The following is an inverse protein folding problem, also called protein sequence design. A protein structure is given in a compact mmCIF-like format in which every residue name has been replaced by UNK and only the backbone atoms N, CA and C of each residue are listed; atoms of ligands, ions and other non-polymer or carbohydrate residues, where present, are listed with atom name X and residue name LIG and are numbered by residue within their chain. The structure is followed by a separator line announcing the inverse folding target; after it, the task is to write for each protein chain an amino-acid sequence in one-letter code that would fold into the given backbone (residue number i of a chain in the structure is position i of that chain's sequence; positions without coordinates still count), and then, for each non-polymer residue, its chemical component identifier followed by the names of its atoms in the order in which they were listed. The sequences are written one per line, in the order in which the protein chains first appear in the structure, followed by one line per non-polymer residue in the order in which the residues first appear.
data_IF_270200437609
#
_entry.id   IF_270200437609
#
_cell.length_a   1.000
_cell.length_b   1.000
_cell.length_c   1.000
_cell.angle_alpha   90.00
_cell.angle_beta   90.00
_cell.angle_gamma   90.00
#
_symmetry.space_group_name_H-M   'P 1'
#
loop_
_entity.id
_entity.type
_entity.pdbx_description
1 polymer ?
#
# COMPACT_ATOMS: atom_id res chain seq x y z
N UNK A 1 16.65 33.74 1.36
CA UNK A 1 16.98 32.45 0.97
C UNK A 1 16.39 31.32 1.88
N UNK A 2 15.93 31.30 2.77
CA UNK A 2 15.11 29.51 3.27
C UNK A 2 14.21 29.59 3.41
N UNK A 3 13.43 30.18 2.56
CA UNK A 3 11.73 30.20 2.20
C UNK A 3 12.07 29.20 1.31
N UNK A 4 12.69 28.53 0.29
CA UNK A 4 12.50 27.77 -0.71
C UNK A 4 13.28 26.07 0.09
N UNK A 5 13.64 26.10 1.09
CA UNK A 5 13.90 24.88 1.31
C UNK A 5 12.85 23.50 2.12
N UNK A 6 11.76 24.39 2.33
CA UNK A 6 10.56 23.27 2.20
C UNK A 6 10.21 23.43 1.10
N UNK A 7 9.81 24.24 0.08
CA UNK A 7 9.99 23.26 -1.58
C UNK A 7 10.57 22.65 -2.08
N UNK A 8 11.97 22.56 -1.56
CA UNK A 8 12.81 21.76 -2.01
C UNK A 8 12.43 20.35 -1.52
N UNK A 9 12.32 20.04 0.02
CA UNK A 9 12.14 19.00 0.65
C UNK A 9 10.85 18.30 0.13
N UNK A 10 9.90 18.96 -0.31
CA UNK A 10 8.67 18.60 -1.00
C UNK A 10 8.95 18.38 -2.27
N UNK A 11 9.56 18.48 -3.12
CA UNK A 11 9.98 18.15 -4.44
C UNK A 11 10.76 16.85 -4.21
N UNK A 12 11.60 17.01 -3.43
CA UNK A 12 11.97 15.65 -3.05
C UNK A 12 11.67 14.44 -2.46
N UNK A 13 10.55 15.02 -1.56
CA UNK A 13 9.80 13.88 -1.30
C UNK A 13 8.64 13.43 -2.09
N UNK A 14 8.35 13.97 -2.93
CA UNK A 14 7.36 14.04 -4.25
C UNK A 14 8.19 12.93 -4.76
N UNK A 15 9.46 13.75 -5.30
CA UNK A 15 10.60 12.76 -6.47
C UNK A 15 10.98 11.15 -5.42
N UNK A 16 10.97 11.39 -4.33
CA UNK A 16 11.04 9.56 -3.59
C UNK A 16 9.95 9.12 -3.98
N UNK A 17 8.79 9.43 -4.08
CA UNK A 17 7.36 8.71 -3.95
C UNK A 17 7.61 8.12 -5.21
N UNK A 18 7.39 9.28 -5.96
CA UNK A 18 7.37 8.71 -7.21
C UNK A 18 8.51 7.67 -8.57
N UNK A 19 10.03 7.83 -7.40
CA UNK A 19 11.14 7.02 -7.47
C UNK A 19 11.13 5.85 -7.03
N UNK A 20 9.94 5.65 -6.11
CA UNK A 20 9.34 4.87 -5.26
C UNK A 20 8.66 3.63 -6.01
N UNK A 21 8.77 3.53 -7.26
CA UNK A 21 8.71 2.93 -8.13
C UNK A 21 9.66 1.41 -8.30
N UNK A 22 9.54 1.09 -7.36
CA UNK A 22 9.27 -0.27 -6.73
C UNK A 22 8.84 -0.73 -5.20
N UNK A 23 8.47 0.22 -4.10
CA UNK A 23 8.35 0.52 -2.84
C UNK A 23 6.52 0.25 -3.09
N UNK A 24 6.03 0.95 -3.92
CA UNK A 24 4.37 0.57 -3.39
C UNK A 24 3.86 -0.46 -4.40
N UNK A 25 4.89 -1.31 -5.37
CA UNK A 25 4.77 -2.34 -5.94
C UNK A 25 5.16 -3.42 -5.03
N UNK A 26 6.31 -3.28 -4.17
CA UNK A 26 6.87 -4.22 -3.29
C UNK A 26 5.80 -4.72 -2.11
N UNK A 27 5.25 -3.88 -1.86
CA UNK A 27 3.96 -3.01 -0.54
C UNK A 27 2.68 -4.35 -1.01
N UNK A 28 2.06 -4.10 -1.73
CA UNK A 28 1.46 -4.70 -3.01
C UNK A 28 1.62 -5.77 -3.57
N UNK A 29 2.76 -6.41 -3.78
CA UNK A 29 2.89 -7.65 -4.38
C UNK A 29 3.44 -8.69 -2.97
N UNK A 30 3.71 -8.20 -1.45
CA UNK A 30 4.18 -8.98 -0.32
C UNK A 30 2.63 -8.79 -0.13
N UNK A 31 2.15 -8.12 0.24
CA UNK A 31 0.49 -8.04 0.34
C UNK A 31 -0.42 -9.22 -0.41
N UNK A 32 0.12 -9.50 -1.68
CA UNK A 32 -0.94 -10.10 -2.33
C UNK A 32 -0.48 -11.31 -2.85
N UNK A 33 1.06 -11.61 -2.46
CA UNK A 33 1.72 -12.97 -2.11
C UNK A 33 0.94 -13.64 -0.98
N UNK A 34 1.58 -12.61 0.12
CA UNK A 34 0.80 -13.35 1.50
C UNK A 34 -0.56 -13.51 1.20
N UNK A 35 -1.58 -12.97 1.18
CA UNK A 35 -2.97 -13.13 0.81
C UNK A 35 -3.39 -14.77 0.04
N UNK A 36 -2.37 -14.66 -1.24
CA UNK A 36 -2.11 -16.14 -1.83
C UNK A 36 -1.74 -17.49 -1.22
N UNK A 37 -1.06 -17.22 -0.73
CA UNK A 37 -0.19 -18.05 -0.02
C UNK A 37 -0.79 -18.34 1.79
N UNK A 38 -1.92 -17.24 2.21
CA UNK A 38 -3.18 -17.64 3.08
C UNK A 38 -3.89 -18.25 2.91
N UNK A 39 -4.44 -18.24 1.76
CA UNK A 39 -5.86 -18.99 0.53
C UNK A 39 -5.28 -20.41 1.06
N UNK A 40 -3.76 -20.22 -0.09
CA UNK A 40 -3.34 -22.13 -0.40
C UNK A 40 -2.85 -23.28 1.57
N UNK A 41 -2.77 -22.32 2.09
CA UNK A 41 -2.60 -23.11 3.31
C UNK A 41 -3.62 -23.14 4.00
N UNK A 42 -5.08 -22.97 3.65
CA UNK A 42 -6.23 -23.20 4.77
C UNK A 42 -6.44 -22.07 5.66
N UNK A 43 -5.56 -21.19 6.24
CA UNK A 43 -5.56 -20.76 7.18
C UNK A 43 -6.70 -19.20 6.44
N UNK A 44 -6.80 -19.18 5.61
CA UNK A 44 -7.42 -17.51 5.14
C UNK A 44 -8.87 -18.00 4.12
N UNK A 45 -9.79 -18.37 4.58
CA UNK A 45 -10.83 -18.30 4.36
C UNK A 45 -11.41 -17.42 3.14
N UNK A 46 -11.60 -17.75 1.58
CA UNK A 46 -11.59 -16.45 0.64
C UNK A 46 -12.78 -15.90 0.50
N UNK A 47 -13.60 -15.94 1.45
CA UNK A 47 -14.67 -14.78 2.37
C UNK A 47 -14.26 -13.92 2.43
N UNK A 48 -13.02 -14.13 3.11
CA UNK A 48 -12.38 -12.64 3.98
C UNK A 48 -11.87 -12.13 3.53
N UNK A 49 -10.94 -12.48 2.44
CA UNK A 49 -10.74 -11.63 1.15
C UNK A 49 -12.16 -10.94 0.46
N UNK A 50 -13.11 -11.62 0.35
CA UNK A 50 -14.35 -10.57 -0.64
C UNK A 50 -14.58 -9.67 1.09
N UNK A 51 -14.52 -9.94 2.03
CA UNK A 51 -15.36 -9.37 2.87
C UNK A 51 -14.60 -8.31 3.32
N UNK A 52 -13.17 -8.12 3.13
CA UNK A 52 -11.82 -7.63 3.21
C UNK A 52 -12.40 -5.46 3.00
N UNK A 53 -12.55 -5.88 1.89
CA UNK A 53 -13.48 -4.51 1.10
C UNK A 53 -14.63 -3.89 1.47
N UNK A 54 -15.10 -4.85 1.85
CA UNK A 54 -16.32 -4.37 2.76
C UNK A 54 -16.32 -3.64 3.87
N UNK A 55 -15.21 -3.99 4.97
CA UNK A 55 -14.94 -3.42 6.14
C UNK A 55 -14.23 -2.43 6.13
N UNK A 56 -12.90 -2.39 5.15
CA UNK A 56 -11.87 -0.96 4.80
C UNK A 56 -13.11 0.00 4.47
N UNK A 57 -13.79 -0.15 3.40
CA UNK A 57 -14.45 1.05 2.96
C UNK A 57 -15.35 0.92 3.64
N UNK A 58 -16.62 -0.16 3.98
CA UNK A 58 -17.50 0.33 5.19
C UNK A 58 -17.07 0.88 6.49
N UNK A 59 -15.39 1.22 7.07
CA UNK A 59 -15.74 1.93 7.53
C UNK A 59 -15.09 3.54 7.70
N UNK A 60 -14.82 3.66 6.65
CA UNK A 60 -14.31 4.80 5.51
C UNK A 60 -15.92 5.81 5.65
N UNK A 61 -16.71 5.22 6.04
CA UNK A 61 -18.01 6.14 6.04
C UNK A 61 -18.19 6.73 7.41
#
# INVERSE_FOLDING_TARGET
MTAYISLYMFATVCLLLMLGYPVAFTLAGTALAFAAGGILAGHFDPGFLAALPGRIFGTIG
#
